data_IF_066148443950
#
_entry.id   IF_066148443950
#
_cell.length_a   1.000
_cell.length_b   1.000
_cell.length_c   1.000
_cell.angle_alpha   90.00
_cell.angle_beta   90.00
_cell.angle_gamma   90.00
#
_symmetry.space_group_name_H-M   'P 1'
#
loop_
_entity.id
_entity.type
_entity.pdbx_description
1 polymer ?
#
# COMPACT_ATOMS: atom_id res chain seq x y z
N UNK A 1 -13.75 -25.67 -5.58
CA UNK A 1 -13.77 -25.02 -3.91
C UNK A 1 -14.11 -23.58 -3.42
N UNK A 2 -14.26 -23.70 -2.43
CA UNK A 2 -14.72 -21.94 -2.29
C UNK A 2 -13.76 -22.13 -0.65
N UNK A 3 -13.27 -20.52 -1.48
CA UNK A 3 -12.65 -20.61 -0.10
C UNK A 3 -13.09 -18.67 0.11
N UNK A 4 -12.41 -18.57 1.56
CA UNK A 4 -13.01 -16.97 2.43
C UNK A 4 -11.18 -16.70 2.83
N UNK A 5 -10.84 -15.49 2.58
CA UNK A 5 -10.00 -14.91 2.81
C UNK A 5 -10.20 -13.72 3.49
N UNK A 6 -9.55 -13.89 4.78
CA UNK A 6 -9.99 -12.94 5.97
C UNK A 6 -9.03 -11.47 5.97
N UNK A 7 -9.28 -10.75 5.29
CA UNK A 7 -8.23 -9.16 5.86
C UNK A 7 -9.03 -7.88 6.11
N UNK A 8 -9.37 -7.81 7.29
CA UNK A 8 -10.24 -6.50 7.53
C UNK A 8 -9.32 -5.24 7.00
N UNK A 9 -8.34 -5.10 7.11
CA UNK A 9 -7.09 -4.02 7.13
C UNK A 9 -5.82 -4.21 7.10
N UNK A 10 -4.89 -3.30 6.63
CA UNK A 10 -5.41 -2.15 6.27
C UNK A 10 -5.35 -2.09 4.40
N UNK A 11 -5.69 -0.92 4.11
CA UNK A 11 -5.33 -0.65 2.57
C UNK A 11 -4.09 -1.66 1.79
N UNK A 12 -3.09 -0.92 2.21
CA UNK A 12 -1.79 -1.41 1.52
C UNK A 12 -1.65 -3.31 2.51
N UNK A 13 -1.92 -3.52 3.19
CA UNK A 13 -2.03 -4.92 3.33
C UNK A 13 -3.32 -5.74 2.77
N UNK A 14 -4.56 -5.47 2.01
CA UNK A 14 -5.32 -5.89 1.28
C UNK A 14 -4.81 -6.04 -0.10
N UNK A 15 -4.03 -4.63 -0.47
CA UNK A 15 -3.21 -4.76 -1.92
C UNK A 15 -2.55 -5.87 -1.49
N UNK A 16 -1.82 -6.09 -0.72
CA UNK A 16 -0.28 -7.35 -0.26
C UNK A 16 -0.90 -8.72 -0.71
N UNK A 17 -2.68 -9.35 -0.76
CA UNK A 17 -2.67 -10.45 -0.41
C UNK A 17 -3.20 -10.83 -2.23
N UNK A 18 -3.19 -9.58 -3.23
CA UNK A 18 -3.97 -9.83 -4.71
C UNK A 18 -3.48 -11.14 -5.33
N UNK A 19 -1.86 -11.40 -4.89
CA UNK A 19 -0.78 -12.50 -5.71
C UNK A 19 -1.97 -13.95 -4.73
N UNK A 20 -2.36 -14.18 -3.62
CA UNK A 20 -3.03 -15.31 -3.16
C UNK A 20 -4.51 -15.13 -4.02
N UNK A 21 -4.97 -14.02 -4.08
CA UNK A 21 -6.74 -14.51 -4.40
C UNK A 21 -6.19 -14.85 -6.11
N UNK A 22 -5.41 -13.93 -7.01
CA UNK A 22 -4.83 -15.02 -8.20
C UNK A 22 -4.64 -16.20 -8.15
N UNK A 23 -3.63 -16.75 -7.74
CA UNK A 23 -3.53 -17.90 -7.49
C UNK A 23 -4.18 -19.02 -7.40
N UNK A 24 -5.82 -18.67 -6.26
CA UNK A 24 -6.66 -19.28 -5.81
C UNK A 24 -7.61 -19.37 -6.95
N UNK A 25 -8.00 -18.10 -7.47
CA UNK A 25 -9.15 -18.21 -8.79
C UNK A 25 -8.06 -19.07 -10.20
N UNK A 26 -6.99 -18.75 -10.67
CA UNK A 26 -6.37 -19.32 -11.31
C UNK A 26 -6.41 -21.44 -11.15
N UNK A 27 -6.16 -21.47 -9.76
CA UNK A 27 -6.66 -23.16 -9.52
C UNK A 27 -8.02 -23.26 -9.36
N UNK A 28 -8.83 -22.57 -10.14
CA UNK A 28 -10.13 -22.47 -10.14
C UNK A 28 -11.66 -22.59 -9.15
N UNK A 29 -10.47 -22.07 -8.31
CA UNK A 29 -11.46 -21.31 -6.76
C UNK A 29 -12.52 -20.34 -6.59
N UNK A 30 -13.47 -20.40 -6.06
CA UNK A 30 -14.60 -19.48 -6.05
C UNK A 30 -14.39 -18.38 -4.26
N UNK A 31 -13.35 -17.53 -4.93
CA UNK A 31 -13.28 -16.31 -3.81
C UNK A 31 -13.83 -15.65 -3.25
N UNK A 32 -13.99 -15.40 -2.01
CA UNK A 32 -14.76 -15.12 -1.28
C UNK A 32 -13.88 -14.32 -0.02
N UNK A 33 -13.94 -13.04 0.20
CA UNK A 33 -12.88 -11.71 0.67
C UNK A 33 -13.88 -10.95 1.99
N UNK A 34 -13.58 -11.11 3.10
CA UNK A 34 -14.15 -10.36 4.54
C UNK A 34 -12.89 -9.34 4.46
N UNK A 35 -13.61 -8.00 4.39
CA UNK A 35 -13.01 -6.80 4.72
C UNK A 35 -13.55 -5.85 4.81
N UNK A 36 -13.06 -5.17 6.18
CA UNK A 36 -13.75 -3.61 6.75
C UNK A 36 -14.40 -3.17 5.14
N UNK A 37 -15.99 -2.50 5.75
CA UNK A 37 -16.68 -2.02 4.87
C UNK A 37 -15.83 -0.63 4.31
N UNK A 38 -15.11 0.12 4.59
CA UNK A 38 -14.20 1.44 4.20
C UNK A 38 -13.38 0.93 3.22
N UNK A 39 -12.79 -0.25 3.08
CA UNK A 39 -12.00 -0.86 1.93
C UNK A 39 -12.45 -1.75 0.82
N UNK A 40 -13.78 -1.94 1.26
CA UNK A 40 -14.69 -3.11 0.36
C UNK A 40 -14.67 -2.69 -0.97
N UNK A 41 -14.99 -1.05 -1.67
CA UNK A 41 -14.39 -0.79 -2.90
C UNK A 41 -12.95 -1.53 -4.08
N UNK A 42 -12.26 -1.64 -2.96
CA UNK A 42 -10.89 -1.45 -3.01
C UNK A 42 -10.72 -2.85 -4.04
N UNK A 43 -11.42 -3.88 -3.31
CA UNK A 43 -12.26 -5.32 -4.35
C UNK A 43 -12.28 -5.55 -5.78
N UNK A 44 -13.03 -4.22 -5.98
CA UNK A 44 -13.19 -4.11 -7.32
C UNK A 44 -11.95 -3.99 -8.53
N UNK A 45 -10.51 -3.35 -7.92
CA UNK A 45 -9.71 -3.57 -8.43
C UNK A 45 -8.68 -4.68 -8.53
N UNK A 46 -9.47 -5.48 -7.83
CA UNK A 46 -8.12 -6.98 -8.08
C UNK A 46 -8.27 -7.59 -9.42
N UNK A 47 -6.85 -8.62 -10.19
CA UNK A 47 -6.94 -8.49 -11.27
C UNK A 47 -8.11 -9.88 -11.21
N UNK A 48 -8.69 -10.84 -10.46
CA UNK A 48 -9.74 -11.55 -10.51
C UNK A 48 -10.56 -11.46 -9.82
N UNK A 49 -11.85 -12.10 -10.46
CA UNK A 49 -13.52 -11.52 -9.73
C UNK A 49 -13.40 -12.49 -7.99
N UNK A 50 -14.07 -11.81 -7.48
CA UNK A 50 -14.15 -12.55 -5.65
C UNK A 50 -15.60 -11.89 -5.34
N UNK A 51 -16.34 -12.82 -4.65
CA UNK A 51 -17.23 -12.42 -3.46
C UNK A 51 -16.88 -11.20 -2.52
N UNK A 52 -16.72 -10.28 -2.51
CA UNK A 52 -16.31 -9.03 -1.50
C UNK A 52 -17.70 -9.20 -0.04
N UNK A 53 -16.79 -9.58 0.75
CA UNK A 53 -17.82 -9.31 2.32
C UNK A 53 -17.61 -8.21 3.01
N UNK A 54 -18.15 -7.19 3.30
CA UNK A 54 -17.77 -5.84 4.02
C UNK A 54 -18.04 -6.11 5.54
N UNK A 55 -17.38 -5.81 6.35
CA UNK A 55 -17.83 -5.70 7.81
C UNK A 55 -17.52 -4.61 8.20
N UNK A 56 -18.68 -3.80 9.06
CA UNK A 56 -18.59 -2.51 9.79
C UNK A 56 -18.34 -2.63 11.25
N UNK A 57 -18.92 -3.73 11.62
CA UNK A 57 -18.69 -3.72 13.21
C UNK A 57 -16.90 -3.80 14.17
N UNK A 58 -17.45 -3.63 15.20
CA UNK A 58 -16.27 -3.04 16.04
C UNK A 58 -16.78 -3.95 17.49
N UNK A 59 -17.61 -4.08 17.96
CA UNK A 59 -17.91 -5.42 19.41
C UNK A 59 -18.06 -6.61 18.84
N UNK A 60 -18.14 -7.62 20.25
CA UNK A 60 -18.09 -9.00 19.75
C UNK A 60 -19.82 -9.13 18.95
N UNK A 61 -20.62 -8.97 19.42
CA UNK A 61 -22.09 -8.93 18.59
C UNK A 61 -22.08 -8.80 17.04
N UNK A 62 -21.21 -7.87 17.01
CA UNK A 62 -21.73 -7.21 15.17
C UNK A 62 -20.30 -8.52 14.79
N UNK A 63 -19.46 -9.23 14.77
CA UNK A 63 -18.31 -9.84 14.98
C UNK A 63 -19.67 -11.30 14.75
N UNK A 64 -20.61 -11.66 15.45
CA UNK A 64 -21.57 -12.86 15.97
C UNK A 64 -22.13 -12.93 14.66
N UNK A 65 -22.82 -11.55 14.26
CA UNK A 65 -24.20 -11.20 13.35
C UNK A 65 -23.39 -11.14 11.83
N UNK A 66 -22.23 -11.22 11.84
CA UNK A 66 -21.34 -11.17 10.66
C UNK A 66 -21.02 -12.36 9.89
N UNK A 67 -20.55 -13.45 10.83
CA UNK A 67 -20.31 -14.53 11.61
C UNK A 67 -21.83 -15.55 10.52
N UNK A 68 -22.93 -15.27 11.39
CA UNK A 68 -23.89 -15.69 10.82
C UNK A 68 -24.64 -15.36 9.62
N UNK A 69 -24.03 -14.48 8.78
CA UNK A 69 -24.54 -14.17 7.42
C UNK A 69 -23.25 -14.98 6.53
N UNK A 70 -22.60 -16.00 6.86
CA UNK A 70 -22.15 -17.37 6.27
C UNK A 70 -22.79 -18.59 6.50
N UNK A 71 -23.68 -18.42 7.75
CA UNK A 71 -24.07 -19.71 7.89
C UNK A 71 -25.04 -20.70 6.53
N UNK A 72 -25.15 -20.19 5.50
CA UNK A 72 -25.69 -21.12 4.26
C UNK A 72 -24.75 -21.47 3.50
N UNK A 73 -23.25 -21.41 3.96
CA UNK A 73 -21.93 -21.09 3.03
C UNK A 73 -21.29 -21.72 3.88
N UNK A 74 -21.02 -22.71 3.10
CA UNK A 74 -19.79 -24.06 3.26
C UNK A 74 -18.33 -23.55 2.68
N UNK A 75 -17.57 -23.03 3.56
CA UNK A 75 -16.23 -22.98 3.01
C UNK A 75 -15.21 -24.44 2.84
N UNK A 76 -14.82 -24.59 1.82
CA UNK A 76 -13.77 -25.53 2.17
C UNK A 76 -12.25 -25.69 2.65
N UNK A 77 -12.21 -23.87 2.49
CA UNK A 77 -10.87 -23.44 2.69
C UNK A 77 -11.15 -22.06 3.44
N UNK A 78 -10.39 -21.65 4.31
CA UNK A 78 -10.35 -20.51 5.21
C UNK A 78 -8.94 -19.74 5.26
N UNK A 79 -8.53 -18.75 4.75
CA UNK A 79 -7.24 -18.31 4.71
C UNK A 79 -7.32 -16.98 5.78
N UNK A 80 -6.42 -16.91 7.01
CA UNK A 80 -7.27 -16.07 7.99
C UNK A 80 -5.82 -15.10 7.44
N UNK A 81 -5.36 -14.16 6.59
CA UNK A 81 -4.16 -13.30 6.73
C UNK A 81 -4.27 -12.30 7.31
N UNK A 82 -5.14 -11.88 8.50
CA UNK A 82 -5.15 -11.01 9.25
C UNK A 82 -4.58 -11.22 10.47
N UNK A 83 -4.92 -12.41 10.94
CA UNK A 83 -4.16 -13.09 12.59
C UNK A 83 -4.12 -12.52 13.99
N UNK A 84 -5.45 -12.39 13.90
CA UNK A 84 -5.55 -10.80 15.36
C UNK A 84 -7.02 -11.51 15.47
N UNK A 85 -7.00 -11.45 16.69
CA UNK A 85 -8.18 -11.37 17.62
C UNK A 85 -9.88 -11.59 17.04
N UNK A 86 -10.07 -10.43 15.87
CA UNK A 86 -11.90 -10.17 15.92
C UNK A 86 -10.95 -11.12 14.18
N UNK A 87 -10.40 -11.74 13.51
CA UNK A 87 -10.53 -12.60 12.70
C UNK A 87 -10.24 -14.26 12.81
N UNK A 88 -9.66 -14.30 13.79
CA UNK A 88 -9.60 -15.24 14.81
C UNK A 88 -10.92 -16.23 15.39
N UNK A 89 -11.47 -15.26 16.04
CA UNK A 89 -13.40 -14.86 16.37
C UNK A 89 -14.37 -14.99 14.92
N UNK A 90 -13.69 -14.52 14.20
CA UNK A 90 -14.79 -14.97 12.52
C UNK A 90 -14.68 -16.34 12.24
N UNK A 91 -13.07 -17.01 12.11
CA UNK A 91 -13.07 -18.17 11.74
C UNK A 91 -13.69 -19.07 12.53
N UNK A 92 -13.44 -19.24 14.02
CA UNK A 92 -13.72 -20.39 15.00
C UNK A 92 -15.32 -20.45 14.75
N UNK A 93 -16.17 -19.45 14.49
CA UNK A 93 -18.02 -19.23 14.50
C UNK A 93 -17.94 -19.66 13.02
N UNK A 94 -17.28 -19.56 12.35
CA UNK A 94 -17.68 -20.18 10.26
C UNK A 94 -17.26 -22.14 10.55
N UNK A 95 -17.08 -22.21 11.61
CA UNK A 95 -17.02 -23.73 11.95
C UNK A 95 -16.21 -24.77 10.99
N UNK A 96 -15.43 -24.35 10.22
CA UNK A 96 -14.95 -24.68 9.11
C UNK A 96 -13.20 -25.15 9.56
N UNK A 97 -13.23 -26.69 8.79
CA UNK A 97 -12.09 -27.66 9.34
C UNK A 97 -10.54 -27.21 9.01
N UNK A 98 -10.80 -26.75 7.39
CA UNK A 98 -9.54 -26.45 6.59
C UNK A 98 -9.74 -24.96 6.89
N UNK A 99 -8.62 -24.58 8.18
CA UNK A 99 -8.35 -22.85 8.39
C UNK A 99 -6.11 -22.99 8.64
N UNK A 100 -6.04 -21.80 7.76
CA UNK A 100 -4.54 -21.72 7.31
C UNK A 100 -4.29 -20.40 7.89
N UNK A 101 -3.36 -20.08 9.16
CA UNK A 101 -3.61 -18.50 9.36
C UNK A 101 -1.80 -18.75 8.58
N UNK A 102 -1.51 -17.51 8.53
CA UNK A 102 -0.56 -17.12 7.72
C UNK A 102 0.71 -16.36 9.23
N UNK A 103 1.84 -17.02 8.64
CA UNK A 103 2.71 -17.01 9.78
C UNK A 103 3.30 -15.42 10.25
N UNK A 104 2.82 -15.18 11.38
CA UNK A 104 3.30 -13.90 11.80
C UNK A 104 4.95 -13.88 12.24
N UNK A 105 5.53 -12.89 11.56
CA UNK A 105 7.24 -12.78 12.42
C UNK A 105 7.04 -11.75 13.08
N UNK A 106 6.01 -12.02 14.04
CA UNK A 106 6.17 -11.28 15.08
C UNK A 106 7.63 -11.17 15.83
N UNK A 107 8.47 -11.92 16.60
CA UNK A 107 9.35 -11.83 16.94
C UNK A 107 10.63 -11.24 16.65
N UNK A 108 10.65 -11.67 14.94
CA UNK A 108 11.61 -11.18 14.42
C UNK A 108 11.71 -9.83 14.01
N UNK A 109 10.40 -9.36 14.29
CA UNK A 109 9.62 -7.74 13.51
C UNK A 109 10.48 -7.08 15.05
N UNK A 110 9.90 -7.79 15.82
CA UNK A 110 9.84 -7.62 17.60
C UNK A 110 11.38 -7.05 17.66
N UNK A 111 12.37 -8.19 17.65
CA UNK A 111 13.60 -7.77 18.28
C UNK A 111 14.18 -6.99 17.28
N UNK A 112 14.42 -6.65 15.57
CA UNK A 112 14.47 -5.77 14.92
C UNK A 112 14.35 -4.13 15.66
N UNK A 113 13.37 -3.96 16.09
CA UNK A 113 12.79 -2.88 17.19
C UNK A 113 13.44 -2.24 17.81
N UNK A 114 13.42 -3.31 18.79
CA UNK A 114 14.08 -3.80 20.17
C UNK A 114 15.18 -3.91 20.94
N UNK A 115 15.67 -5.16 19.89
CA UNK A 115 17.09 -5.10 20.31
C UNK A 115 18.00 -4.57 19.14
N UNK A 116 17.79 -4.10 18.00
CA UNK A 116 18.38 -3.98 17.09
C UNK A 116 19.07 -4.72 15.91
N UNK A 117 18.53 -5.70 15.65
CA UNK A 117 19.35 -6.81 15.64
C UNK A 117 19.03 -6.66 13.80
N UNK A 118 20.05 -6.27 13.05
CA UNK A 118 19.74 -5.72 12.34
C UNK A 118 19.59 -6.85 10.65
N UNK A 119 20.39 -8.17 11.18
CA UNK A 119 20.69 -9.56 10.60
C UNK A 119 19.71 -9.88 9.99
N UNK A 120 18.64 -10.13 11.32
CA UNK A 120 17.27 -10.65 11.21
C UNK A 120 16.37 -10.04 10.66
N UNK A 121 16.24 -10.47 9.14
CA UNK A 121 14.82 -9.56 8.47
C UNK A 121 13.95 -10.25 8.31
N UNK A 122 13.28 -9.98 8.38
CA UNK A 122 11.13 -10.48 8.33
C UNK A 122 11.35 -11.02 6.67
N UNK A 123 10.92 -11.77 6.69
CA UNK A 123 10.15 -12.05 5.39
C UNK A 123 9.22 -11.19 4.67
N UNK A 124 9.09 -11.18 3.34
CA UNK A 124 8.12 -9.86 2.97
C UNK A 124 6.66 -10.31 2.57
N UNK A 125 5.88 -9.70 3.38
CA UNK A 125 4.34 -10.06 4.07
C UNK A 125 3.81 -10.99 2.68
N UNK A 126 4.42 -10.74 1.93
CA UNK A 126 3.67 -11.39 0.64
C UNK A 126 3.73 -12.72 0.57
N UNK A 127 4.97 -13.27 1.00
CA UNK A 127 6.02 -14.28 0.35
C UNK A 127 4.96 -15.39 2.27
N UNK A 128 4.38 -14.33 2.69
CA UNK A 128 4.20 -15.20 3.98
C UNK A 128 2.48 -15.14 3.60
N UNK A 129 2.06 -14.36 2.99
CA UNK A 129 0.64 -14.82 2.48
C UNK A 129 0.75 -15.94 1.45
N UNK A 130 1.39 -16.14 0.54
CA UNK A 130 1.50 -17.09 -0.50
C UNK A 130 2.47 -18.47 0.65
N UNK A 131 3.10 -18.45 1.94
CA UNK A 131 3.10 -19.47 2.25
C UNK A 131 1.81 -20.16 2.78
N UNK A 132 0.93 -19.42 2.84
CA UNK A 132 -0.48 -20.59 3.24
C UNK A 132 -1.35 -21.20 2.38
N UNK A 133 -0.85 -20.62 1.28
CA UNK A 133 -1.76 -21.66 -0.01
C UNK A 133 -0.82 -22.46 -0.28
N UNK A 134 1.05 -22.88 0.10
CA UNK A 134 1.64 -23.86 -0.41
C UNK A 134 1.33 -24.94 0.19
N UNK A 135 1.32 -25.05 1.68
CA UNK A 135 0.43 -26.02 1.99
C UNK A 135 -0.82 -26.89 1.68
N UNK A 136 -1.68 -26.13 0.90
CA UNK A 136 -3.22 -26.67 -0.21
C UNK A 136 -2.38 -27.39 -1.38
N UNK A 137 -1.37 -27.36 -2.08
CA UNK A 137 -0.93 -27.65 -3.43
C UNK A 137 -1.19 -26.64 -4.13
N UNK A 138 -1.86 -25.68 -3.98
CA UNK A 138 -2.27 -24.34 -4.70
C UNK A 138 -1.14 -23.74 -5.52
N UNK A 139 -1.00 -24.04 -7.24
CA UNK A 139 0.16 -23.53 -7.41
C UNK A 139 0.50 -21.50 -7.23
N UNK A 140 1.46 -20.96 -6.75
CA UNK A 140 1.43 -19.87 -6.89
C UNK A 140 2.16 -19.38 -8.28
N UNK A 141 1.03 -18.58 -8.99
CA UNK A 141 1.39 -17.93 -10.32
C UNK A 141 1.88 -16.60 -10.21
N UNK A 142 1.91 -15.72 -9.01
CA UNK A 142 2.72 -14.31 -9.07
C UNK A 142 3.43 -14.39 -7.42
N UNK A 143 4.48 -13.12 -7.44
CA UNK A 143 4.35 -13.12 -6.28
C UNK A 143 4.26 -11.30 -6.17
N UNK A 144 3.80 -10.68 -7.32
CA UNK A 144 4.03 -8.78 -7.59
C UNK A 144 2.74 -8.75 -7.75
N UNK A 145 2.00 -7.96 -6.56
CA UNK A 145 0.67 -7.43 -6.23
C UNK A 145 0.38 -6.56 -6.90
N UNK A 146 -0.84 -6.67 -7.83
CA UNK A 146 -1.54 -6.08 -8.89
C UNK A 146 -2.69 -5.98 -8.43
N UNK A 147 -2.84 -4.09 -8.90
CA UNK A 147 -4.22 -3.63 -9.15
C UNK A 147 -5.00 -3.55 -10.53
N UNK A 148 -6.16 -3.68 -10.81
CA UNK A 148 -6.39 -3.32 -12.54
C UNK A 148 -7.71 -1.62 -12.51
N UNK A 149 -7.06 -1.16 -13.19
CA UNK A 149 -8.34 0.00 -13.28
C UNK A 149 -9.01 -0.56 -14.87
N UNK A 150 -10.19 0.17 -14.82
CA UNK A 150 -10.89 0.22 -16.20
C UNK A 150 -10.55 1.09 -16.72
N UNK A 151 -10.78 1.39 -18.13
CA UNK A 151 -10.14 2.60 -19.91
C UNK A 151 -11.97 3.42 -18.69
N UNK A 152 -12.90 3.21 -18.63
CA UNK A 152 -13.96 4.08 -18.24
C UNK A 152 -13.13 4.76 -17.08
N UNK A 153 -12.55 4.72 -15.99
CA UNK A 153 -12.28 4.90 -14.45
C UNK A 153 -10.58 5.83 -14.83
N UNK A 154 -10.03 5.25 -15.68
CA UNK A 154 -8.79 5.75 -16.19
C UNK A 154 -9.22 7.39 -16.75
N UNK A 155 -10.37 6.99 -17.73
CA UNK A 155 -10.35 8.32 -18.53
C UNK A 155 -11.53 9.32 -17.77
N UNK A 156 -12.44 9.19 -16.46
CA UNK A 156 -12.46 9.81 -16.00
C UNK A 156 -11.86 10.37 -14.83
N UNK A 157 -10.70 9.85 -14.14
CA UNK A 157 -9.83 10.43 -13.69
C UNK A 157 -8.58 11.76 -14.66
N UNK A 158 -8.55 11.27 -16.20
CA UNK A 158 -8.14 12.15 -16.74
C UNK A 158 -8.83 13.17 -16.83
N UNK A 159 -9.80 13.03 -17.54
CA UNK A 159 -11.01 14.25 -17.47
C UNK A 159 -10.76 15.72 -16.13
N UNK A 160 -11.13 14.76 -15.10
CA UNK A 160 -10.74 15.92 -13.50
C UNK A 160 -9.54 16.00 -13.58
N UNK A 161 -8.16 15.54 -13.72
CA UNK A 161 -6.44 16.26 -13.98
C UNK A 161 -6.65 17.11 -15.18
N UNK A 162 -7.57 17.37 -16.29
CA UNK A 162 -7.78 18.20 -17.15
C UNK A 162 -8.07 19.32 -16.63
N UNK A 163 -9.02 19.11 -15.72
CA UNK A 163 -10.19 20.72 -15.37
C UNK A 163 -8.78 21.20 -14.27
N UNK A 164 -7.88 20.65 -13.85
CA UNK A 164 -7.16 21.25 -13.33
C UNK A 164 -5.65 21.97 -13.48
N UNK A 165 -5.46 21.56 -15.04
CA UNK A 165 -4.69 22.00 -16.24
C UNK A 165 -3.39 21.35 -16.01
N UNK A 166 -3.64 20.01 -15.83
CA UNK A 166 -2.80 18.92 -15.98
C UNK A 166 -3.20 18.31 -17.89
N UNK A 167 -2.12 17.69 -18.62
CA UNK A 167 -1.64 16.91 -19.60
C UNK A 167 -1.60 15.66 -19.58
N UNK A 168 -1.73 15.06 -20.31
CA UNK A 168 -1.23 13.23 -20.02
C UNK A 168 0.09 13.53 -21.28
N UNK A 169 0.23 14.19 -22.09
CA UNK A 169 1.90 14.41 -22.40
C UNK A 169 3.04 15.07 -21.79
N UNK A 170 2.77 14.96 -20.82
CA UNK A 170 3.58 15.47 -19.78
C UNK A 170 4.55 14.00 -18.98
N UNK A 171 5.68 13.86 -18.81
CA UNK A 171 5.86 12.97 -17.78
C UNK A 171 5.50 13.47 -16.76
N UNK A 172 5.08 12.38 -15.52
CA UNK A 172 4.66 12.84 -14.47
C UNK A 172 5.05 11.91 -13.08
N UNK A 173 5.29 12.80 -11.90
CA UNK A 173 5.63 12.38 -10.98
C UNK A 173 4.71 12.56 -10.02
N UNK A 174 4.21 11.12 -9.39
CA UNK A 174 2.98 11.13 -8.18
C UNK A 174 3.87 11.29 -6.74
N UNK A 175 3.10 12.40 -5.95
CA UNK A 175 3.78 12.57 -4.70
C UNK A 175 3.13 12.10 -3.66
N UNK A 176 3.14 11.15 -3.08
CA UNK A 176 1.99 10.13 -1.81
C UNK A 176 2.49 10.98 -0.49
N UNK A 177 1.73 11.68 -0.25
CA UNK A 177 1.63 12.68 0.94
C UNK A 177 2.03 12.62 1.80
N UNK A 178 0.51 11.59 2.41
CA UNK A 178 0.53 11.23 3.57
C UNK A 178 0.54 9.82 4.25
N UNK A 179 0.55 9.80 5.23
CA UNK A 179 0.25 8.28 6.21
C UNK A 179 -0.33 8.13 7.07
N UNK A 180 -0.91 7.48 7.51
CA UNK A 180 -1.99 6.83 8.92
C UNK A 180 -1.22 7.42 10.00
N UNK A 181 0.23 7.24 10.05
CA UNK A 181 0.42 7.56 11.39
C UNK A 181 1.40 8.58 10.91
N UNK A 182 1.38 9.83 11.89
CA UNK A 182 1.74 11.21 11.57
C UNK A 182 3.91 11.07 11.87
N UNK A 183 4.40 9.85 12.83
CA UNK A 183 5.58 9.66 12.58
C UNK A 183 6.12 8.85 10.95
N UNK A 184 5.33 8.56 10.30
CA UNK A 184 5.07 8.19 8.87
C UNK A 184 5.72 9.23 7.80
N UNK A 185 4.94 9.87 8.24
CA UNK A 185 4.35 11.57 7.41
C UNK A 185 6.13 11.73 6.99
N UNK A 186 6.12 11.73 5.48
CA UNK A 186 7.96 12.24 5.26
C UNK A 186 7.58 14.24 5.76
N UNK A 187 8.62 14.75 6.32
CA UNK A 187 8.32 15.99 6.52
C UNK A 187 8.13 16.98 4.99
N UNK A 188 8.03 18.38 5.14
CA UNK A 188 7.44 18.73 4.72
C UNK A 188 9.02 19.45 3.72
N UNK A 189 10.16 19.62 4.49
CA UNK A 189 11.24 20.13 4.48
C UNK A 189 11.86 18.90 3.29
N UNK A 190 11.43 17.89 3.60
CA UNK A 190 12.32 16.92 2.51
C UNK A 190 11.43 17.09 1.08
N UNK A 191 10.42 17.08 1.40
CA UNK A 191 9.73 17.21 -0.12
C UNK A 191 10.07 18.41 -0.97
N UNK A 192 10.07 19.70 -0.31
CA UNK A 192 10.87 20.69 -0.72
C UNK A 192 12.27 20.42 -1.27
N UNK A 193 13.41 19.78 -0.34
CA UNK A 193 14.61 19.59 -0.76
C UNK A 193 14.29 18.46 -2.55
N UNK A 194 13.21 17.81 -2.41
CA UNK A 194 13.15 16.61 -3.28
C UNK A 194 13.01 17.67 -4.68
N UNK A 195 11.87 18.30 -4.76
CA UNK A 195 11.68 19.24 -5.32
C UNK A 195 12.32 20.48 -5.68
N UNK A 196 13.39 20.95 -4.57
CA UNK A 196 14.46 21.70 -5.41
C UNK A 196 15.48 20.91 -6.52
N UNK A 197 15.68 19.83 -6.07
CA UNK A 197 16.52 18.53 -6.85
C UNK A 197 16.56 18.32 -8.27
N UNK A 198 14.88 18.56 -8.48
CA UNK A 198 14.07 18.15 -9.56
C UNK A 198 13.53 19.10 -10.22
N UNK A 199 13.96 20.91 -9.92
CA UNK A 199 13.86 21.92 -10.95
C UNK A 199 13.67 21.88 -11.99
N UNK A 200 14.71 21.50 -12.82
CA UNK A 200 14.78 21.29 -14.19
C UNK A 200 14.12 20.12 -14.72
N UNK A 201 13.99 19.10 -14.21
CA UNK A 201 13.38 17.69 -14.63
C UNK A 201 12.11 18.80 -15.50
N UNK A 202 11.78 18.36 -16.69
CA UNK A 202 10.28 18.42 -17.08
C UNK A 202 9.31 17.55 -17.10
N UNK A 203 8.50 17.75 -15.81
CA UNK A 203 7.33 17.01 -15.27
C UNK A 203 6.33 17.24 -14.34
N UNK A 204 5.32 17.02 -14.87
CA UNK A 204 4.13 17.14 -13.94
C UNK A 204 4.19 16.47 -12.54
N UNK A 205 3.63 17.12 -11.45
CA UNK A 205 3.73 16.46 -10.19
C UNK A 205 1.64 16.50 -9.85
N UNK A 206 1.43 15.30 -9.25
CA UNK A 206 0.46 14.87 -8.85
C UNK A 206 0.55 14.82 -7.45
N UNK A 207 -0.16 15.60 -6.29
CA UNK A 207 0.28 15.34 -4.85
C UNK A 207 -0.73 15.00 -4.78
N UNK A 208 -0.73 13.73 -3.64
CA UNK A 208 -1.79 12.79 -3.37
C UNK A 208 -1.88 12.98 -1.76
N UNK A 209 -3.07 13.45 -1.12
CA UNK A 209 -3.69 13.46 0.31
C UNK A 209 -4.83 13.56 0.68
N UNK A 210 -4.88 13.08 1.84
CA UNK A 210 -5.95 13.08 2.73
C UNK A 210 -6.50 14.66 3.03
N UNK A 211 -8.08 14.37 2.71
CA UNK A 211 -8.53 15.73 3.14
C UNK A 211 -8.01 16.92 4.58
N UNK A 212 -7.63 16.08 5.16
CA UNK A 212 -6.94 16.73 6.49
C UNK A 212 -5.31 17.20 6.28
N UNK A 213 -4.62 16.88 4.89
CA UNK A 213 -3.74 17.38 4.74
C UNK A 213 -3.77 18.52 4.04
N UNK A 214 -5.19 18.90 3.24
CA UNK A 214 -5.15 19.95 2.26
C UNK A 214 -4.43 21.43 2.95
N UNK A 215 -4.64 21.97 3.80
CA UNK A 215 -3.79 23.09 4.13
C UNK A 215 -2.42 22.59 4.10
N UNK A 216 -1.69 22.09 4.70
CA UNK A 216 -0.66 21.76 4.31
C UNK A 216 0.39 21.60 2.98
N UNK A 217 -0.59 21.13 2.09
CA UNK A 217 -0.41 20.84 1.07
C UNK A 217 -0.62 22.04 -0.04
N UNK A 218 -1.14 22.81 -0.13
CA UNK A 218 -1.71 24.04 -0.24
C UNK A 218 -0.28 25.19 -0.15
N UNK A 219 0.04 25.21 1.25
CA UNK A 219 0.97 25.96 1.19
C UNK A 219 2.11 25.31 0.97
N UNK A 220 2.51 23.92 0.90
CA UNK A 220 3.21 23.61 0.06
C UNK A 220 3.86 23.87 -1.58
N UNK A 221 2.62 23.62 -2.50
CA UNK A 221 2.27 24.30 -3.58
C UNK A 221 2.44 25.86 -3.69
N UNK A 222 2.02 26.22 -2.68
CA UNK A 222 2.40 28.26 -3.24
C UNK A 222 3.97 28.24 -2.69
N UNK A 223 4.14 27.41 -1.85
CA UNK A 223 5.78 28.33 -1.75
C UNK A 223 6.64 27.27 -2.59
N UNK A 224 5.95 26.70 -3.36
CA UNK A 224 6.93 25.59 -4.46
C UNK A 224 7.10 26.54 -5.71
N UNK A 225 5.74 27.74 -5.92
CA UNK A 225 5.79 28.61 -6.85
C UNK A 225 5.79 27.83 -8.32
N UNK A 226 5.91 26.45 -8.78
CA UNK A 226 5.40 25.95 -9.74
C UNK A 226 4.05 25.28 -10.26
N UNK A 227 3.65 26.09 -11.35
CA UNK A 227 2.46 26.10 -11.84
C UNK A 227 2.67 24.25 -12.61
N UNK A 228 2.96 23.64 -12.18
CA UNK A 228 2.85 21.85 -12.67
C UNK A 228 2.81 21.23 -11.51
N UNK A 229 2.09 21.58 -10.23
CA UNK A 229 1.97 21.30 -9.66
C UNK A 229 -0.27 20.58 -9.38
N UNK A 230 -0.36 19.63 -9.13
CA UNK A 230 -1.78 19.10 -9.68
C UNK A 230 -2.23 18.56 -8.02
N UNK A 231 -2.79 19.16 -6.66
CA UNK A 231 -3.50 18.73 -5.73
C UNK A 231 -4.27 17.60 -6.09
N UNK A 232 -4.33 16.58 -5.94
CA UNK A 232 -5.40 15.21 -5.92
C UNK A 232 -5.46 15.11 -4.44
N UNK A 233 -6.82 15.99 -3.72
CA UNK A 233 -6.69 15.86 -1.76
C UNK A 233 -8.05 15.79 -1.74
N UNK A 234 -8.10 14.48 -1.24
CA UNK A 234 -9.66 13.90 -0.53
C UNK A 234 -10.36 13.65 -1.67
N UNK A 235 -9.75 13.10 -2.18
CA UNK A 235 -10.62 12.62 -3.84
C UNK A 235 -10.96 11.08 -3.15
N UNK A 236 -12.30 10.41 -3.77
CA UNK A 236 -12.47 8.83 -3.50
C UNK A 236 -11.37 8.31 -4.32
N UNK A 237 -11.48 6.57 -3.75
CA UNK A 237 -10.32 5.72 -4.28
C UNK A 237 -10.40 5.63 -5.43
N UNK A 238 -11.32 5.24 -6.17
CA UNK A 238 -11.10 5.50 -7.76
C UNK A 238 -10.62 6.54 -8.71
N UNK A 239 -10.93 7.66 -8.48
CA UNK A 239 -10.22 9.14 -8.67
C UNK A 239 -8.92 9.15 -8.37
N UNK A 240 -8.47 8.36 -7.25
CA UNK A 240 -7.08 8.41 -6.30
C UNK A 240 -6.10 7.13 -7.17
N UNK A 241 -6.54 5.97 -7.39
CA UNK A 241 -6.48 5.23 -8.37
C UNK A 241 -5.77 4.96 -9.80
N UNK A 242 -6.79 5.91 -10.53
CA UNK A 242 -7.07 6.63 -11.75
C UNK A 242 -5.95 7.58 -11.94
N UNK A 243 -5.91 8.29 -11.18
CA UNK A 243 -4.84 9.20 -11.06
C UNK A 243 -3.41 8.85 -10.97
N UNK A 244 -2.91 7.70 -10.23
CA UNK A 244 -1.70 7.46 -10.09
C UNK A 244 -1.08 6.52 -11.48
N UNK A 245 -2.09 6.16 -11.63
CA UNK A 245 -2.02 5.32 -13.04
C UNK A 245 -1.24 6.11 -14.18
N UNK A 246 -1.63 7.61 -14.04
CA UNK A 246 -0.94 8.49 -15.14
C UNK A 246 0.64 8.43 -14.99
N UNK A 247 1.13 8.38 -13.47
CA UNK A 247 2.52 8.35 -13.01
C UNK A 247 3.72 7.69 -13.43
N UNK A 248 4.14 8.32 -13.83
CA UNK A 248 5.51 7.69 -14.58
C UNK A 248 6.83 7.03 -13.25
N UNK A 249 6.77 7.78 -12.41
CA UNK A 249 7.38 8.00 -11.10
C UNK A 249 6.47 7.99 -9.89
N UNK A 250 6.28 7.08 -8.60
CA UNK A 250 6.04 7.63 -8.06
C UNK A 250 6.42 7.38 -6.07
N UNK A 251 6.39 8.30 -5.78
CA UNK A 251 7.26 9.16 -4.38
C UNK A 251 6.61 8.65 -3.26
N UNK A 252 6.42 7.94 -2.64
CA UNK A 252 5.81 7.78 -0.89
C UNK A 252 6.48 7.37 0.13
N UNK A 253 5.74 8.08 1.28
CA UNK A 253 6.19 7.27 2.62
C UNK A 253 5.77 5.84 2.71
N UNK A 254 6.14 5.09 3.70
CA UNK A 254 5.67 3.44 3.99
C UNK A 254 4.08 3.25 4.09
N UNK A 255 3.12 3.91 2.94
CA UNK A 255 2.00 4.22 3.45
C UNK A 255 0.87 3.03 2.46
N UNK A 256 -0.02 3.28 2.41
CA UNK A 256 -1.46 2.12 1.59
C UNK A 256 -0.96 2.81 0.06
N UNK A 257 -1.09 4.28 -0.18
CA UNK A 257 -1.21 4.84 -1.72
C UNK A 257 0.71 4.13 -2.32
N UNK A 258 1.87 3.92 -1.61
CA UNK A 258 2.47 3.35 -2.06
C UNK A 258 2.36 1.87 -2.23
N UNK A 259 1.53 1.15 -1.25
CA UNK A 259 1.47 -0.28 -2.11
C UNK A 259 0.59 -0.11 -3.77
N UNK A 260 -0.35 0.98 -3.98
CA UNK A 260 -1.21 0.96 -4.77
C UNK A 260 -0.12 1.29 -6.03
N UNK A 261 0.21 2.30 -5.73
CA UNK A 261 1.13 2.54 -6.66
C UNK A 261 2.13 1.64 -7.17
N UNK A 262 2.88 0.81 -6.70
CA UNK A 262 3.23 -0.56 -7.14
C UNK A 262 2.79 -1.49 -8.00
N UNK A 263 1.06 -1.62 -7.30
CA UNK A 263 0.52 -2.36 -7.87
C UNK A 263 -0.39 -2.55 -9.03
N UNK A 264 -0.14 -1.15 -9.02
CA UNK A 264 -0.98 -0.58 -10.32
C UNK A 264 0.09 -0.59 -11.88
N UNK A 265 1.58 -0.93 -11.27
CA UNK A 265 2.91 -0.89 -12.15
C UNK A 265 3.77 -0.14 -12.45
N UNK A 266 2.87 1.05 -11.36
CA UNK A 266 4.19 2.54 -11.73
C UNK A 266 5.45 2.06 -10.51
N UNK A 267 6.23 2.28 -11.40
CA UNK A 267 7.67 2.47 -10.41
C UNK A 267 7.62 3.57 -9.26
N UNK A 268 7.89 2.80 -7.67
CA UNK A 268 7.47 3.06 -6.68
C UNK A 268 8.72 3.39 -5.90
N UNK A 269 8.40 5.01 -5.45
CA UNK A 269 9.85 5.18 -4.41
C UNK A 269 9.54 5.17 -2.95
N UNK A 270 9.52 4.07 -1.80
CA UNK A 270 9.41 4.37 -0.86
C UNK A 270 10.08 4.67 0.29
N UNK A 271 9.93 5.77 0.75
CA UNK A 271 10.73 5.95 2.02
C UNK A 271 10.38 6.07 3.06
N UNK A 272 11.40 5.68 4.07
CA UNK A 272 11.01 4.77 5.43
C UNK A 272 11.56 5.35 6.34
N UNK A 273 11.19 5.91 7.49
CA UNK A 273 11.79 6.60 8.43
C UNK A 273 11.38 6.01 9.77
N UNK A 274 10.39 5.72 10.62
CA UNK A 274 10.32 5.10 11.89
C UNK A 274 10.50 3.77 12.14
N UNK A 275 9.98 3.13 10.33
CA UNK A 275 9.69 1.78 10.27
C UNK A 275 10.87 1.40 9.06
N UNK A 276 11.21 0.12 8.73
CA UNK A 276 12.37 -0.09 7.58
C UNK A 276 11.95 -0.84 6.80
N UNK A 277 12.24 -1.20 5.44
CA UNK A 277 11.95 -2.11 4.52
C UNK A 277 12.27 -3.96 4.78
N UNK A 278 13.35 -3.96 5.92
CA UNK A 278 13.61 -5.41 6.26
C UNK A 278 12.61 -5.74 6.98
N UNK A 279 11.22 -4.79 7.76
CA UNK A 279 10.02 -4.98 8.07
C UNK A 279 9.13 -6.14 7.26
N UNK A 280 9.57 -5.65 5.88
CA UNK A 280 8.50 -7.11 5.37
C UNK A 280 7.48 -6.18 4.44
N UNK A 281 7.62 -5.07 4.56
CA UNK A 281 6.60 -4.04 3.63
C UNK A 281 7.28 -2.47 2.76
N UNK A 282 8.55 -3.46 1.96
CA UNK A 282 9.13 -2.85 0.95
C UNK A 282 7.78 -2.87 -0.21
N UNK A 283 7.61 -1.55 -1.24
CA UNK A 283 7.26 -1.82 -2.26
C UNK A 283 7.36 -2.66 -2.89
N UNK A 284 6.38 -3.58 -3.70
CA UNK A 284 6.73 -4.79 -4.74
C UNK A 284 6.11 -4.63 -5.95
N UNK A 285 7.01 -4.42 -7.09
CA UNK A 285 6.74 -4.29 -8.19
C UNK A 285 8.20 -3.75 -9.12
N UNK A 286 7.69 -3.63 -10.64
CA UNK A 286 8.64 -3.37 -11.25
C UNK A 286 9.44 -1.72 -11.20
N UNK A 287 10.49 -1.64 -11.43
CA UNK A 287 11.51 -0.28 -10.83
C UNK A 287 10.83 0.31 -9.42
N UNK A 288 10.66 -0.69 -8.58
CA UNK A 288 10.08 -0.06 -7.10
C UNK A 288 11.33 -0.06 -6.10
N UNK A 289 11.44 0.87 -4.97
CA UNK A 289 12.82 0.72 -4.37
C UNK A 289 12.00 1.32 -3.09
N UNK A 290 12.85 1.16 -2.39
CA UNK A 290 12.82 1.13 -0.69
C UNK A 290 13.84 2.48 -0.38
N UNK A 291 13.98 3.78 0.08
CA UNK A 291 14.33 4.45 0.46
C UNK A 291 14.83 3.99 1.97
N UNK A 292 15.93 4.45 2.33
CA UNK A 292 15.81 4.21 4.25
C UNK A 292 17.28 4.91 3.99
N UNK A 293 17.42 5.84 5.40
CA UNK A 293 18.57 6.61 5.53
C UNK A 293 19.80 5.65 6.48
N UNK A 294 19.56 4.82 6.93
CA UNK A 294 20.65 3.84 7.64
C UNK A 294 20.76 3.79 8.78
N UNK A 295 19.98 4.97 9.50
CA UNK A 295 20.18 5.80 10.95
C UNK A 295 19.97 4.27 12.01
N UNK A 296 20.70 4.30 12.91
CA UNK A 296 20.59 3.00 13.94
C UNK A 296 19.63 2.92 14.71
N UNK A 297 18.80 3.87 14.69
CA UNK A 297 17.57 4.07 15.77
C UNK A 297 16.26 3.47 14.72
N UNK A 298 16.21 3.67 13.85
CA UNK A 298 15.47 2.49 12.60
C UNK A 298 15.64 1.38 12.44
N UNK A 299 14.67 0.20 12.56
CA UNK A 299 13.18 1.09 13.07
C UNK A 299 13.49 1.40 14.65
N UNK A 300 12.23 2.02 14.84
CA UNK A 300 11.81 2.86 15.98
C UNK A 300 10.71 2.20 16.55
N UNK A 301 9.48 1.66 15.23
CA UNK A 301 8.35 1.49 15.71
C UNK A 301 8.39 0.46 14.31
N UNK A 302 7.34 -0.77 14.69
CA UNK A 302 6.57 -1.61 13.93
C UNK A 302 5.50 -1.30 12.74
N UNK A 303 5.05 -0.02 13.47
CA UNK A 303 4.24 0.70 12.57
C UNK A 303 3.80 2.11 12.53
N UNK A 304 4.94 2.50 13.19
CA UNK A 304 4.99 3.69 13.01
C UNK A 304 3.84 4.61 14.41
N UNK A 305 3.44 3.61 15.06
CA UNK A 305 2.31 4.32 16.62
C UNK A 305 3.18 5.55 17.21
N UNK A 306 4.32 4.71 17.84
CA UNK A 306 5.14 5.72 18.43
C UNK A 306 5.64 6.69 18.38
N UNK A 307 5.70 8.02 18.81
CA UNK A 307 6.18 9.25 18.85
C UNK A 307 7.93 8.84 18.65
N UNK A 308 8.63 9.99 18.16
CA UNK A 308 9.77 9.66 18.05
C UNK A 308 10.69 9.64 19.09
N UNK A 309 11.68 8.85 19.76
CA UNK A 309 11.71 8.86 21.25
C UNK A 309 12.79 9.55 21.44
N UNK A 310 13.97 9.54 20.28
CA UNK A 310 15.10 10.98 20.27
C UNK A 310 14.36 12.38 19.93
N UNK A 311 13.01 12.36 19.08
CA UNK A 311 12.72 13.98 19.21
C UNK A 311 13.63 14.13 17.53
N UNK A 312 14.00 13.73 17.04
CA UNK A 312 15.12 14.47 15.70
C UNK A 312 14.65 14.03 14.34
N UNK A 313 13.55 12.85 14.28
CA UNK A 313 13.66 12.69 13.12
C UNK A 313 14.67 12.12 11.90
N UNK A 314 15.50 12.38 12.59
CA UNK A 314 16.85 12.36 11.70
C UNK A 314 16.73 10.95 10.81
N UNK A 315 15.65 10.19 10.50
CA UNK A 315 15.66 8.99 9.58
C UNK A 315 14.63 9.60 8.13
N UNK A 316 14.00 10.87 8.67
CA UNK A 316 14.13 11.41 7.41
C UNK A 316 15.03 12.43 6.85
N UNK A 317 15.63 12.95 7.85
CA UNK A 317 16.48 14.20 7.74
C UNK A 317 17.73 13.86 6.82
N UNK A 318 17.84 12.26 6.97
CA UNK A 318 19.35 11.95 6.60
C UNK A 318 18.77 10.97 5.23
N UNK A 319 18.05 10.76 4.77
CA UNK A 319 17.80 10.51 3.74
C UNK A 319 18.60 11.14 2.41
N UNK A 320 19.12 10.34 1.55
CA UNK A 320 20.16 10.82 0.35
C UNK A 320 19.23 10.85 -0.58
N UNK A 321 18.76 12.62 -0.55
CA UNK A 321 17.51 13.40 -1.46
C UNK A 321 18.17 13.40 -3.51
N UNK A 322 19.46 13.62 -3.00
CA UNK A 322 20.15 13.50 -4.71
C UNK A 322 19.55 12.07 -5.12
N UNK A 323 20.13 10.87 -4.32
CA UNK A 323 20.32 9.86 -5.10
C UNK A 323 18.73 9.41 -5.10
N UNK A 324 17.85 9.65 -4.23
CA UNK A 324 16.27 9.49 -4.64
C UNK A 324 15.48 10.33 -5.69
N UNK A 325 16.45 11.44 -6.44
CA UNK A 325 16.27 12.62 -6.95
C UNK A 325 16.82 11.72 -8.40
N UNK A 326 17.61 11.33 -8.41
CA UNK A 326 18.31 10.70 -9.65
C UNK A 326 17.31 9.27 -10.08
N UNK A 327 16.79 8.44 -9.30
CA UNK A 327 15.84 7.19 -9.27
C UNK A 327 14.89 7.90 -10.10
N UNK A 328 14.64 9.06 -9.44
CA UNK A 328 12.99 9.73 -10.17
C UNK A 328 13.42 9.84 -11.69
N UNK A 329 14.63 10.33 -12.09
CA UNK A 329 14.87 11.42 -13.18
C UNK A 329 15.18 10.05 -14.01
N UNK A 330 15.89 8.69 -13.51
CA UNK A 330 16.08 7.44 -14.32
C UNK A 330 13.99 6.81 -14.84
N UNK A 331 13.47 6.70 -14.04
CA UNK A 331 12.29 5.93 -14.28
C UNK A 331 11.57 7.05 -15.13
N UNK A 332 11.38 8.31 -15.36
CA UNK A 332 11.04 9.21 -16.70
C UNK A 332 11.52 9.24 -17.91
N UNK A 333 13.17 9.01 -17.65
CA UNK A 333 13.88 8.62 -19.13
C UNK A 333 13.63 7.72 -19.75
N UNK A 334 13.46 5.84 -18.97
CA UNK A 334 12.74 5.03 -19.01
C UNK A 334 11.14 4.86 -20.20
N UNK A 335 10.30 5.54 -19.55
CA UNK A 335 9.16 6.29 -19.77
C UNK A 335 8.81 6.76 -21.54
N UNK A 336 9.63 7.33 -21.48
CA UNK A 336 9.62 8.61 -23.17
C UNK A 336 9.64 7.17 -24.27
N UNK A 337 10.20 6.02 -23.81
CA UNK A 337 10.29 4.97 -24.83
C UNK A 337 9.42 4.04 -24.95
N UNK A 338 8.28 4.35 -24.44
CA UNK A 338 7.18 3.44 -24.79
C UNK A 338 5.71 3.71 -24.69
#
# INVERSE_FOLDING_TARGET
MRCLIVRFSSLGDIILTTPVVESLAEAGAEVHFAVATRYAELLAYFPRPMTGHAFSGRTQGDLANYAAGFADRRFDLVLDLHANWRSRMLVRRLGTQHVLTYPGDFFRRWSMVYLKRGFIRARHVVERYLETIRETQIPVVTSVPRLVITAQEKASAQRSLTQLGWSSDRSTIGIGWGARWPTKKVPVKLWGELAARLKTTPAAYLIFAAAQDQTEVAEFVERSGRENVFPVVGKPLPDVLGAISFCHAFVSSDSGLMHAAAALGVPTLGIFGPTHPALGFAPRGPGSHAIHSGIFCSPCSRHGRAPCYRRHRHCFERTNVEALAELVREHLRGSIGR
#
